data_IF_749265182085
#
_entry.id   IF_749265182085
#
_cell.length_a   1.000
_cell.length_b   1.000
_cell.length_c   1.000
_cell.angle_alpha   90.00
_cell.angle_beta   90.00
_cell.angle_gamma   90.00
#
_symmetry.space_group_name_H-M   'P 1'
#
loop_
_entity.id
_entity.type
_entity.pdbx_description
1 polymer ?
#
# COMPACT_ATOMS: atom_id res chain seq x y z
N UNK A 1 -3.06 -17.07 16.65
CA UNK A 1 -2.89 -18.50 15.92
C UNK A 1 -2.14 -18.02 14.88
N UNK A 2 -0.80 -18.12 13.92
CA UNK A 2 -0.21 -18.00 13.22
C UNK A 2 -0.58 -16.91 12.06
N UNK A 3 -0.83 -16.31 11.50
CA UNK A 3 -0.96 -15.89 10.06
C UNK A 3 -0.79 -16.51 8.79
N UNK A 4 -1.68 -17.19 8.28
CA UNK A 4 -0.83 -17.96 7.09
C UNK A 4 -0.36 -17.50 5.57
N UNK A 5 -0.68 -16.00 5.51
CA UNK A 5 0.35 -14.86 4.83
C UNK A 5 0.40 -14.17 5.54
N UNK A 6 1.84 -13.58 5.46
CA UNK A 6 2.37 -12.15 6.15
C UNK A 6 2.09 -10.89 5.37
N UNK A 7 1.45 -9.89 5.82
CA UNK A 7 1.04 -8.93 4.47
C UNK A 7 1.78 -7.68 5.61
N UNK A 8 2.48 -6.70 4.81
CA UNK A 8 2.77 -5.44 5.08
C UNK A 8 2.67 -4.65 4.26
N UNK A 9 1.80 -3.67 5.08
CA UNK A 9 1.98 -2.50 3.68
C UNK A 9 2.19 -0.80 4.71
N UNK A 10 2.33 0.53 4.30
CA UNK A 10 1.55 1.62 4.17
C UNK A 10 0.75 2.03 3.35
N UNK A 11 -0.10 2.40 4.26
CA UNK A 11 -1.56 2.63 3.67
C UNK A 11 -1.62 4.65 3.28
N UNK A 12 -2.32 5.26 2.11
CA UNK A 12 -2.17 6.59 2.12
C UNK A 12 -4.08 6.96 1.49
N UNK A 13 -4.21 7.39 1.86
CA UNK A 13 -5.67 7.77 2.06
C UNK A 13 -6.22 8.68 0.93
N UNK A 14 -6.22 8.68 -0.94
CA UNK A 14 -5.92 9.61 -1.68
C UNK A 14 -7.09 11.17 -1.54
N UNK A 15 -8.07 10.56 -0.35
CA UNK A 15 -8.93 12.09 -0.22
C UNK A 15 -7.82 12.91 0.72
N UNK A 16 -6.72 12.51 1.51
CA UNK A 16 -5.99 13.33 1.87
C UNK A 16 -4.99 14.31 1.18
N UNK A 17 -5.15 13.57 -0.38
CA UNK A 17 -3.91 14.48 -0.91
C UNK A 17 -4.84 15.79 -1.49
N UNK A 18 -4.04 17.27 -0.81
CA UNK A 18 -4.99 18.50 -1.32
C UNK A 18 -4.08 18.81 -2.81
N UNK A 19 -2.45 18.71 -2.25
CA UNK A 19 -1.47 19.63 -3.72
C UNK A 19 -1.55 18.35 -4.77
N UNK A 20 -1.38 19.55 -5.80
CA UNK A 20 -1.78 18.36 -7.04
C UNK A 20 0.14 18.77 -7.86
N UNK A 21 0.82 20.03 -7.14
CA UNK A 21 1.72 20.03 -7.66
C UNK A 21 3.31 19.00 -6.61
N UNK A 22 4.18 18.57 -7.54
CA UNK A 22 5.54 17.79 -6.83
C UNK A 22 6.34 18.79 -6.21
N UNK A 23 6.77 19.20 -5.16
CA UNK A 23 7.58 20.08 -4.39
C UNK A 23 9.20 19.50 -5.12
N UNK A 24 9.90 20.94 -5.66
CA UNK A 24 10.70 20.98 -6.86
C UNK A 24 12.71 20.78 -6.61
N UNK A 25 12.39 19.75 -5.00
CA UNK A 25 13.41 20.00 -4.62
C UNK A 25 13.42 18.50 -3.69
N UNK A 26 12.35 17.50 -4.33
CA UNK A 26 12.39 16.36 -4.21
C UNK A 26 13.05 15.11 -4.59
N UNK A 27 13.16 14.08 -3.89
CA UNK A 27 14.37 12.98 -4.70
C UNK A 27 13.72 12.36 -5.44
N UNK A 28 14.41 11.76 -6.34
CA UNK A 28 13.89 10.45 -7.38
C UNK A 28 12.98 9.94 -6.92
N UNK A 29 13.27 8.86 -5.96
CA UNK A 29 12.15 8.35 -5.41
C UNK A 29 10.94 8.63 -4.50
N UNK A 30 10.63 9.80 -4.11
CA UNK A 30 9.88 10.29 -4.03
C UNK A 30 8.98 10.91 -5.10
N UNK A 31 9.46 11.29 -5.75
CA UNK A 31 9.31 11.92 -7.02
C UNK A 31 7.87 10.49 -8.06
N UNK A 32 8.95 9.53 -8.22
CA UNK A 32 8.77 8.45 -8.63
C UNK A 32 7.04 7.97 -7.81
N UNK A 33 7.09 7.67 -6.44
CA UNK A 33 5.96 7.75 -6.02
C UNK A 33 4.69 8.44 -5.57
N UNK A 34 5.11 10.22 -6.03
CA UNK A 34 4.52 10.57 -6.39
C UNK A 34 3.70 10.73 -7.58
N UNK A 35 4.18 10.49 -8.65
CA UNK A 35 3.53 10.40 -9.79
C UNK A 35 2.66 9.25 -9.64
N UNK A 36 3.18 7.82 -9.30
CA UNK A 36 2.20 6.65 -9.11
C UNK A 36 0.92 6.94 -8.34
N UNK A 37 0.89 8.06 -7.35
CA UNK A 37 0.28 8.52 -6.48
C UNK A 37 -1.03 9.53 -7.33
N UNK A 38 -0.57 10.36 -8.23
CA UNK A 38 -0.97 11.34 -9.07
C UNK A 38 -1.97 10.41 -10.45
N UNK A 39 -0.90 9.38 -10.82
CA UNK A 39 -1.79 8.71 -11.51
C UNK A 39 -3.15 7.75 -11.43
N UNK A 40 -2.86 7.16 -10.18
CA UNK A 40 -3.69 6.61 -9.12
C UNK A 40 -5.09 7.30 -8.74
N UNK A 41 -4.57 9.03 -8.63
CA UNK A 41 -5.95 9.79 -8.31
C UNK A 41 -6.46 10.02 -9.51
N UNK A 42 -5.74 9.82 -11.24
CA UNK A 42 -6.62 10.05 -12.31
C UNK A 42 -7.38 9.30 -12.73
N UNK A 43 -6.47 7.91 -12.39
CA UNK A 43 -7.54 7.08 -12.78
C UNK A 43 -8.84 6.56 -12.01
N UNK A 44 -8.43 6.51 -10.44
CA UNK A 44 -10.16 5.84 -9.54
C UNK A 44 -10.30 7.26 -8.74
N UNK A 45 -10.20 8.00 -9.01
CA UNK A 45 -10.38 9.41 -8.22
C UNK A 45 -9.95 9.07 -6.50
N UNK A 46 -10.36 9.81 -5.87
CA UNK A 46 -9.94 10.41 -4.37
C UNK A 46 -10.42 9.61 -3.19
N UNK A 47 -11.83 9.56 -4.02
CA UNK A 47 -12.87 9.05 -2.61
C UNK A 47 -12.77 7.73 -2.09
N UNK A 48 -12.92 6.80 -1.55
CA UNK A 48 -13.18 5.85 -1.45
C UNK A 48 -12.25 4.74 -2.45
N UNK A 49 -10.76 5.15 -2.03
CA UNK A 49 -9.60 5.00 -2.76
C UNK A 49 -8.32 5.03 -2.02
N UNK A 50 -7.53 4.28 -1.71
CA UNK A 50 -6.40 4.33 -0.66
C UNK A 50 -4.94 3.75 -1.72
N UNK A 51 -4.21 4.26 -1.69
CA UNK A 51 -2.63 3.90 -1.87
C UNK A 51 -1.74 3.18 -1.56
N UNK A 52 -1.45 1.81 -1.45
CA UNK A 52 -0.58 0.96 -0.67
C UNK A 52 1.24 1.41 -1.08
N UNK A 53 2.24 1.37 -0.59
CA UNK A 53 3.39 1.31 -0.72
C UNK A 53 3.95 0.84 0.18
N UNK A 54 5.30 0.62 -0.10
CA UNK A 54 6.49 -0.28 0.56
C UNK A 54 5.53 -1.16 0.99
N UNK A 55 4.89 -2.39 0.37
CA UNK A 55 4.13 -3.49 0.58
C UNK A 55 4.60 -4.73 0.41
N UNK A 56 4.86 -5.37 0.80
CA UNK A 56 4.93 -6.94 1.05
C UNK A 56 3.33 -7.98 1.00
N UNK A 57 4.04 -9.11 0.42
CA UNK A 57 2.80 -10.68 0.77
C UNK A 57 4.22 -11.06 0.78
N UNK A 58 3.95 -12.14 2.19
CA UNK A 58 4.75 -13.23 2.07
C UNK A 58 4.17 -14.25 2.46
N UNK A 59 4.41 -15.67 1.82
CA UNK A 59 3.63 -17.13 1.61
C UNK A 59 4.95 -18.22 2.41
N UNK A 60 4.37 -19.03 3.03
CA UNK A 60 5.05 -19.78 3.39
C UNK A 60 5.00 -21.42 3.29
N UNK A 61 5.11 -22.31 2.08
CA UNK A 61 4.39 -23.32 1.51
C UNK A 61 4.51 -24.72 2.54
N UNK A 62 5.72 -24.36 3.75
CA UNK A 62 6.17 -25.33 4.17
C UNK A 62 6.24 -25.32 5.67
N UNK A 63 6.62 -26.30 6.46
CA UNK A 63 6.61 -25.95 7.74
C UNK A 63 8.44 -26.14 8.54
N UNK A 64 9.14 -25.31 7.92
CA UNK A 64 10.40 -25.22 7.09
C UNK A 64 11.02 -23.77 7.32
N UNK A 65 11.49 -23.34 8.22
CA UNK A 65 11.82 -21.77 8.68
C UNK A 65 12.91 -21.02 7.21
N UNK A 66 13.36 -21.99 6.76
CA UNK A 66 14.39 -21.40 5.41
C UNK A 66 13.66 -21.99 4.02
N UNK A 67 12.78 -22.88 3.94
CA UNK A 67 12.35 -23.47 2.52
C UNK A 67 10.93 -23.21 2.17
N UNK A 68 10.78 -22.80 1.17
CA UNK A 68 9.29 -22.62 0.95
C UNK A 68 8.75 -21.24 1.15
N UNK A 69 9.36 -20.32 1.06
CA UNK A 69 9.27 -18.91 0.90
C UNK A 69 8.77 -18.10 -0.01
N UNK A 70 8.14 -17.61 -0.21
CA UNK A 70 7.86 -16.84 -1.67
C UNK A 70 7.55 -15.40 -0.87
N UNK A 71 8.08 -14.08 -1.52
CA UNK A 71 7.51 -13.00 -1.07
C UNK A 71 7.79 -12.07 -2.40
N UNK A 72 6.55 -10.86 -2.27
CA UNK A 72 5.91 -10.45 -3.27
C UNK A 72 6.10 -8.85 -2.70
N UNK A 73 6.45 -7.98 -3.29
CA UNK A 73 6.54 -6.78 -3.52
C UNK A 73 5.31 -5.88 -4.45
N UNK A 74 4.48 -5.08 -3.58
CA UNK A 74 3.58 -4.41 -4.36
C UNK A 74 3.23 -2.79 -3.97
N UNK A 75 2.71 -2.35 -5.10
CA UNK A 75 1.69 -0.98 -4.86
C UNK A 75 0.80 -1.04 -5.56
N UNK A 76 0.27 0.27 -5.37
CA UNK A 76 -1.18 0.14 -6.24
C UNK A 76 -2.52 0.72 -5.03
N UNK A 77 -3.50 0.89 -5.81
CA UNK A 77 -4.76 1.11 -5.19
C UNK A 77 -5.75 0.22 -4.94
N UNK A 78 -6.29 0.60 -3.77
CA UNK A 78 -7.57 -0.09 -2.98
C UNK A 78 -8.80 0.33 -3.00
N UNK A 79 -10.04 -0.19 -3.63
CA UNK A 79 -11.10 1.44 -3.66
C UNK A 79 -12.11 -0.10 -2.66
N UNK A 80 -12.77 0.82 -2.61
CA UNK A 80 -13.75 0.57 -0.88
C UNK A 80 -15.22 0.71 -1.39
N UNK A 81 -16.37 0.41 -0.72
CA UNK A 81 -17.47 0.98 -0.82
C UNK A 81 -17.90 2.06 -0.31
N UNK A 82 -19.02 2.48 -0.34
CA UNK A 82 -19.36 3.91 -0.16
C UNK A 82 -18.70 3.94 1.34
N UNK A 83 -19.08 3.13 2.13
CA UNK A 83 -19.35 3.37 3.01
C UNK A 83 -17.64 2.88 3.84
N UNK A 84 -16.37 2.72 3.38
CA UNK A 84 -15.07 2.35 3.59
C UNK A 84 -15.04 1.55 4.77
N UNK A 85 -16.22 0.41 4.18
CA UNK A 85 -15.59 -1.12 5.24
C UNK A 85 -15.53 -2.52 4.09
N UNK A 86 -15.72 -2.27 3.09
CA UNK A 86 -15.08 -3.31 2.35
C UNK A 86 -14.38 -3.04 1.12
N UNK A 87 -13.54 -3.42 0.76
CA UNK A 87 -12.66 -3.57 -0.32
C UNK A 87 -13.83 -4.54 -1.47
N UNK A 88 -13.63 -3.44 -2.79
CA UNK A 88 -14.39 -4.29 -3.73
C UNK A 88 -13.53 -4.30 -4.88
N UNK A 89 -12.30 -3.48 -5.27
CA UNK A 89 -11.41 -3.74 -6.39
C UNK A 89 -10.03 -3.54 -5.85
N UNK A 90 -9.07 -3.96 -6.02
CA UNK A 90 -7.40 -3.66 -6.06
C UNK A 90 -6.53 -3.81 -7.46
N UNK A 91 -6.69 -2.90 -7.85
CA UNK A 91 -5.63 -2.51 -8.74
C UNK A 91 -3.93 -2.26 -8.48
N UNK A 92 -3.42 -3.43 -8.52
CA UNK A 92 -1.93 -3.77 -7.84
C UNK A 92 -1.26 -3.55 -8.62
N UNK A 93 0.30 -3.59 -8.96
CA UNK A 93 1.41 -3.62 -9.33
C UNK A 93 2.16 -4.98 -8.73
N UNK A 94 1.99 -6.13 -8.87
CA UNK A 94 2.96 -7.10 -8.57
C UNK A 94 3.65 -7.75 -8.46
N UNK A 95 5.08 -7.65 -7.77
CA UNK A 95 6.15 -8.51 -8.49
C UNK A 95 6.91 -9.44 -7.67
N UNK A 96 7.16 -10.44 -8.30
CA UNK A 96 8.13 -11.45 -7.29
C UNK A 96 9.61 -10.81 -6.62
N UNK A 97 9.95 -10.58 -5.13
CA UNK A 97 11.20 -10.16 -4.99
C UNK A 97 12.04 -11.11 -4.65
N UNK A 98 11.03 -11.93 -3.74
CA UNK A 98 12.39 -13.23 -3.53
C UNK A 98 11.48 -14.12 -3.46
N UNK A 99 12.37 -15.86 -3.76
CA UNK A 99 11.66 -17.23 -2.74
C UNK A 99 13.20 -18.12 -2.42
N UNK A 100 12.52 -18.98 -1.91
CA UNK A 100 13.68 -19.88 -1.29
C UNK A 100 13.01 -21.56 -1.92
N UNK A 101 12.35 -21.69 -3.26
CA UNK A 101 11.60 -22.56 -4.03
C UNK A 101 12.48 -23.05 -5.02
N UNK A 102 13.63 -23.90 -4.75
CA UNK A 102 14.32 -24.22 -6.20
C UNK A 102 13.21 -25.20 -7.33
N UNK A 103 11.93 -25.22 -7.29
CA UNK A 103 11.02 -25.61 -7.70
C UNK A 103 9.83 -24.66 -8.36
N UNK A 104 10.04 -23.56 -8.08
CA UNK A 104 9.19 -22.30 -8.43
C UNK A 104 9.14 -22.04 -9.73
N UNK A 105 8.03 -21.77 -10.53
CA UNK A 105 7.64 -21.66 -11.99
C UNK A 105 7.09 -20.84 -12.28
N UNK A 106 7.38 -20.41 -13.30
CA UNK A 106 6.63 -18.81 -13.93
C UNK A 106 5.20 -18.59 -13.82
N UNK A 107 4.48 -19.86 -14.04
CA UNK A 107 2.85 -19.95 -14.21
C UNK A 107 2.44 -20.20 -12.53
N UNK A 108 3.35 -20.62 -11.76
CA UNK A 108 3.35 -20.41 -10.26
C UNK A 108 3.21 -18.88 -9.55
N UNK A 109 4.36 -18.49 -10.01
CA UNK A 109 4.68 -16.89 -9.87
C UNK A 109 3.29 -16.08 -10.41
N UNK A 110 2.48 -16.29 -11.53
CA UNK A 110 1.60 -15.84 -11.94
C UNK A 110 0.20 -15.89 -11.34
N UNK A 111 -0.08 -17.21 -10.68
CA UNK A 111 -1.21 -17.68 -9.93
C UNK A 111 -0.93 -16.67 -8.79
N UNK A 112 0.12 -17.23 -7.81
CA UNK A 112 0.68 -16.41 -6.70
C UNK A 112 0.24 -14.42 -6.73
N UNK A 113 0.77 -13.82 -7.86
CA UNK A 113 0.21 -12.74 -8.31
C UNK A 113 -1.63 -12.04 -7.88
N UNK A 114 -1.61 -13.25 -8.59
CA UNK A 114 -3.53 -13.23 -8.21
C UNK A 114 -3.78 -13.49 -6.94
N UNK A 115 -3.14 -14.15 -6.21
CA UNK A 115 -3.46 -14.53 -5.03
C UNK A 115 -3.20 -13.67 -3.85
N UNK A 116 -1.57 -12.49 -4.13
CA UNK A 116 -1.87 -11.57 -3.78
C UNK A 116 -2.73 -10.59 -3.71
N UNK A 117 -3.43 -10.25 -4.82
CA UNK A 117 -4.52 -9.31 -5.04
C UNK A 117 -5.63 -9.47 -3.83
N UNK A 118 -6.06 -10.91 -3.80
CA UNK A 118 -7.29 -11.62 -2.77
C UNK A 118 -6.80 -11.60 -1.63
N UNK A 119 -5.56 -11.54 -1.43
CA UNK A 119 -4.76 -11.82 0.38
C UNK A 119 -5.01 -10.51 0.56
N UNK A 120 -4.45 -9.27 0.19
CA UNK A 120 -4.60 -7.60 0.59
C UNK A 120 -6.38 -7.65 0.03
N UNK A 121 -6.70 -7.67 -0.37
CA UNK A 121 -8.50 -7.34 -0.04
C UNK A 121 -8.94 -8.03 1.12
N UNK A 122 -8.22 -9.06 1.71
CA UNK A 122 -8.98 -9.32 3.38
C UNK A 122 -8.04 -8.90 4.47
N UNK A 123 -7.34 -8.17 4.11
CA UNK A 123 -6.19 -7.99 4.87
C UNK A 123 -6.76 -6.50 4.79
N UNK A 124 -6.93 -5.89 4.02
CA UNK A 124 -7.23 -4.42 3.76
C UNK A 124 -9.23 -4.22 4.45
N UNK A 125 -9.62 -5.19 4.47
CA UNK A 125 -11.07 -5.52 4.99
C UNK A 125 -10.59 -5.37 6.81
N UNK A 126 -9.66 -6.45 7.31
CA UNK A 126 -9.27 -6.22 8.71
C UNK A 126 -9.03 -4.42 9.16
N UNK A 127 -7.68 -4.36 8.32
CA UNK A 127 -6.94 -3.28 8.97
C UNK A 127 -8.28 -1.85 9.02
N UNK A 128 -8.95 -2.08 8.06
CA UNK A 128 -10.66 -1.12 8.08
C UNK A 128 -11.13 -1.54 9.44
N UNK A 129 -11.65 -2.73 9.72
CA UNK A 129 -12.12 -3.05 10.93
C UNK A 129 -11.70 -2.81 12.06
N UNK A 130 -10.11 -2.64 12.28
CA UNK A 130 -9.58 -2.56 13.43
C UNK A 130 -9.50 -1.08 13.62
N UNK A 131 -10.21 -0.21 12.64
CA UNK A 131 -9.72 1.43 12.54
C UNK A 131 -8.39 1.90 12.56
N UNK A 132 -7.52 1.28 12.36
CA UNK A 132 -6.30 1.91 11.85
C UNK A 132 -6.45 2.91 10.91
N UNK A 133 -6.82 3.07 10.11
CA UNK A 133 -7.05 3.82 9.57
C UNK A 133 -7.68 5.58 9.53
N UNK A 134 -8.39 5.50 11.38
CA UNK A 134 -8.07 6.54 11.79
C UNK A 134 -6.81 7.05 12.76
N UNK A 135 -6.20 5.94 12.83
CA UNK A 135 -4.95 5.84 13.89
C UNK A 135 -3.81 6.35 12.30
N UNK A 136 -4.24 5.91 11.28
CA UNK A 136 -3.22 6.65 9.89
C UNK A 136 -4.01 8.15 9.94
N UNK A 137 -5.00 8.53 10.00
CA UNK A 137 -5.26 10.33 9.53
C UNK A 137 -4.86 10.94 11.12
N UNK A 138 -4.74 10.24 12.44
CA UNK A 138 -3.98 11.05 13.37
C UNK A 138 -2.81 11.17 13.42
N UNK A 139 -1.65 10.32 13.10
CA UNK A 139 -0.84 10.28 12.66
C UNK A 139 -0.20 11.17 11.33
N UNK A 140 -0.73 11.45 10.36
CA UNK A 140 -0.58 12.15 9.39
C UNK A 140 -0.92 13.87 9.92
N UNK A 141 -2.24 13.97 10.15
CA UNK A 141 -1.98 15.42 11.10
C UNK A 141 -1.12 15.55 12.39
N UNK A 142 -0.92 14.79 13.28
CA UNK A 142 0.58 15.08 13.97
C UNK A 142 1.97 15.64 13.09
N UNK A 143 1.74 14.68 11.97
CA UNK A 143 3.29 15.16 11.11
C UNK A 143 2.75 16.44 10.78
N UNK A 144 1.37 16.75 10.16
CA UNK A 144 1.04 18.51 9.76
C UNK A 144 1.54 19.27 10.57
N UNK A 145 1.58 18.92 11.90
CA UNK A 145 1.13 19.37 13.09
C UNK A 145 2.76 20.01 13.62
N UNK A 146 3.23 18.91 13.35
CA UNK A 146 4.96 18.82 13.51
C UNK A 146 5.77 19.73 12.65
N UNK A 147 5.41 19.97 11.71
CA UNK A 147 5.58 20.41 10.65
C UNK A 147 5.57 22.26 11.01
N UNK A 148 4.34 22.17 11.22
CA UNK A 148 3.36 23.88 11.51
C UNK A 148 4.53 24.29 13.50
N UNK A 149 5.07 23.53 13.75
CA UNK A 149 5.73 23.52 15.17
C UNK A 149 7.40 23.50 14.94
N UNK A 150 7.91 23.38 13.70
CA UNK A 150 9.24 23.34 13.12
C UNK A 150 9.29 24.73 12.46
N UNK A 151 8.76 25.35 12.50
CA UNK A 151 9.30 26.54 12.66
C UNK A 151 9.78 27.10 11.48
N UNK A 152 8.74 26.98 9.72
CA UNK A 152 9.04 27.74 8.68
C UNK A 152 8.86 27.19 7.26
N UNK A 153 7.93 27.25 6.70
CA UNK A 153 7.81 28.00 4.91
C UNK A 153 6.49 28.54 5.00
N UNK A 154 7.24 30.06 5.32
CA UNK A 154 5.98 30.92 5.18
C UNK A 154 5.75 30.97 3.68
N UNK A 155 4.18 30.56 3.86
CA UNK A 155 3.49 31.63 2.64
C UNK A 155 3.34 32.87 2.50
N UNK A 156 3.86 33.52 1.14
CA UNK A 156 3.50 34.76 1.42
C UNK A 156 4.05 34.84 -0.29
N UNK A 157 3.54 35.36 -1.31
CA UNK A 157 3.44 35.63 -2.52
C UNK A 157 3.56 35.18 -3.89
#
# INVERSE_FOLDING_TARGET
>A
MAQPVEITFDCLPLRSITRTDAPIDASPKFMAFYESVMAAISQHGRFNTYYLHNAQAVFRLLNHESLGMISFSFNGTVLTDESDERTKQCDLTVELASDTCDWLTQPVVDWFKISVVNAVKCEFDRYIAAGDLEQTRQRIAAIEAQSDEAGGFMGYL
#
